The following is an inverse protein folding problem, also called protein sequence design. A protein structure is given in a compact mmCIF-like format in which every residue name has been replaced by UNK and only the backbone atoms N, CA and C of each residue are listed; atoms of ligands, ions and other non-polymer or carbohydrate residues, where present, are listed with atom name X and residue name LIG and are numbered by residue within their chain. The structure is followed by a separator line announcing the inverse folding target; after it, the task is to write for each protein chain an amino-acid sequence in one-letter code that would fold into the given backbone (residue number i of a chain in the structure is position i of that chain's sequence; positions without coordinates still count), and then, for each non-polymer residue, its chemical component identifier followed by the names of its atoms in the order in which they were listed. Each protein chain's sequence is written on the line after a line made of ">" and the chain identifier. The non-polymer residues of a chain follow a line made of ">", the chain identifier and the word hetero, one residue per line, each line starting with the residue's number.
data_IF_799236656731
#
_entry.id   IF_799236656731
#
_cell.length_a   1.000
_cell.length_b   1.000
_cell.length_c   1.000
_cell.angle_alpha   90.00
_cell.angle_beta   90.00
_cell.angle_gamma   90.00
#
_symmetry.space_group_name_H-M   'P 1'
#
loop_
_entity.id
_entity.type
_entity.pdbx_description
1 polymer ?
#
# COMPACT_ATOMS: atom_id res chain seq x y z
N UNK A 1 -10.96 25.69 -5.37
CA UNK A 1 -11.94 24.06 -5.47
C UNK A 1 -10.55 23.06 -5.97
N UNK A 2 -10.45 22.16 -5.01
CA UNK A 2 -9.69 21.35 -4.72
C UNK A 2 -9.64 20.10 -5.75
N UNK A 3 -9.32 20.03 -6.92
CA UNK A 3 -9.56 18.84 -7.93
C UNK A 3 -9.93 17.41 -6.54
N UNK A 4 -11.19 17.05 -6.96
CA UNK A 4 -11.53 15.44 -5.79
C UNK A 4 -10.65 14.46 -6.25
N UNK A 5 -9.30 14.12 -5.75
CA UNK A 5 -8.60 13.50 -6.54
C UNK A 5 -8.91 11.76 -5.27
N UNK A 6 -8.86 11.14 -6.43
CA UNK A 6 -9.35 9.16 -5.56
C UNK A 6 -8.53 9.27 -4.86
N UNK A 7 -8.34 8.72 -3.67
CA UNK A 7 -7.06 8.27 -2.62
C UNK A 7 -7.37 6.52 -2.91
N UNK A 8 -5.57 6.15 -3.40
CA UNK A 8 -5.34 5.10 -3.54
C UNK A 8 -4.56 3.92 -2.08
N UNK A 9 -5.42 3.25 -1.61
CA UNK A 9 -4.51 2.60 -0.29
C UNK A 9 -3.53 1.54 -1.32
N UNK A 10 -2.69 1.75 -1.66
CA UNK A 10 -1.22 0.56 -1.89
C UNK A 10 -0.75 -0.41 -0.86
N UNK A 11 -0.90 -1.56 -1.21
CA UNK A 11 -0.12 -2.61 -0.32
C UNK A 11 1.41 -2.56 -0.68
N UNK A 12 2.22 -1.54 -0.30
CA UNK A 12 3.38 -1.61 -0.10
C UNK A 12 4.58 -2.47 -0.50
N UNK A 13 4.14 -4.01 0.43
CA UNK A 13 4.86 -4.93 0.81
C UNK A 13 4.41 -6.46 -0.09
N UNK A 14 3.39 -6.07 -0.94
CA UNK A 14 3.02 -6.73 -2.09
C UNK A 14 3.58 -7.20 -2.99
N UNK A 15 3.91 -8.14 -3.29
CA UNK A 15 4.80 -8.47 -4.60
C UNK A 15 6.09 -9.12 -4.63
N UNK A 16 6.72 -9.82 -5.83
CA UNK A 16 7.78 -10.41 -5.40
C UNK A 16 8.99 -9.17 -5.72
N UNK A 17 9.07 -7.86 -6.15
CA UNK A 17 10.21 -7.37 -6.24
C UNK A 17 9.59 -5.76 -5.15
N UNK A 18 8.93 -6.08 -4.05
CA UNK A 18 8.23 -4.98 -2.84
C UNK A 18 9.54 -4.92 -2.45
N UNK A 19 9.39 -3.58 -1.67
CA UNK A 19 8.73 -2.33 -1.90
C UNK A 19 9.11 -1.58 -3.12
N UNK A 20 10.01 -2.08 -3.61
CA UNK A 20 10.67 -1.69 -4.63
C UNK A 20 9.96 -0.83 -6.08
N UNK A 21 9.58 -2.15 -7.10
CA UNK A 21 8.64 -2.16 -7.89
C UNK A 21 7.55 -1.54 -7.54
N UNK A 22 6.76 -1.72 -6.40
CA UNK A 22 5.40 -1.25 -6.09
C UNK A 22 5.65 0.82 -5.73
N UNK A 23 6.49 0.86 -5.14
CA UNK A 23 6.98 2.62 -4.41
C UNK A 23 7.05 3.31 -5.63
N UNK A 24 7.90 2.68 -6.73
CA UNK A 24 8.12 3.02 -7.93
C UNK A 24 7.15 3.61 -9.21
N UNK A 25 6.25 2.36 -8.73
CA UNK A 25 4.92 2.74 -9.69
C UNK A 25 3.96 3.60 -8.93
N UNK A 26 3.60 3.67 -7.79
CA UNK A 26 3.37 5.01 -7.26
C UNK A 26 3.73 6.63 -7.19
N UNK A 27 4.52 6.48 -7.17
CA UNK A 27 5.67 7.83 -7.86
C UNK A 27 5.29 8.36 -9.29
N UNK A 28 5.23 7.27 -9.59
CA UNK A 28 4.88 7.54 -11.24
C UNK A 28 3.63 7.57 -11.44
N UNK A 29 2.82 7.32 -10.74
CA UNK A 29 0.74 7.30 -11.14
C UNK A 29 0.76 8.83 -10.12
N UNK A 30 1.73 8.98 -8.95
CA UNK A 30 1.51 10.17 -8.31
C UNK A 30 1.81 11.36 -9.56
N UNK A 31 2.58 10.97 -10.04
CA UNK A 31 3.42 12.35 -10.99
C UNK A 31 2.02 12.43 -12.39
N UNK A 32 1.44 11.39 -12.95
CA UNK A 32 0.27 11.50 -13.76
C UNK A 32 -0.41 12.27 -13.22
N UNK A 33 -1.48 12.70 -11.96
CA UNK A 33 -2.05 12.93 -11.60
C UNK A 33 -3.53 12.40 -11.79
N UNK A 34 -4.28 12.98 -10.99
CA UNK A 34 -5.88 12.25 -10.74
C UNK A 34 -5.86 11.37 -9.91
N UNK A 35 -4.54 11.33 -8.99
CA UNK A 35 -4.82 10.47 -7.85
C UNK A 35 -4.29 10.90 -6.44
N UNK A 36 -3.91 10.26 -5.39
CA UNK A 36 -3.71 10.43 -4.15
C UNK A 36 -3.21 8.89 -3.64
N UNK A 37 -1.86 8.91 -3.36
CA UNK A 37 -1.77 7.55 -3.28
C UNK A 37 -1.04 7.32 -1.65
N UNK A 38 -1.90 6.55 -1.09
CA UNK A 38 -1.32 6.16 0.56
C UNK A 38 -0.44 4.78 0.37
N UNK A 39 0.83 4.61 0.53
CA UNK A 39 1.36 3.58 0.62
C UNK A 39 1.60 2.87 1.83
N UNK A 40 1.17 1.92 1.91
CA UNK A 40 0.66 1.23 2.82
C UNK A 40 1.88 -0.34 3.62
N UNK A 41 2.29 -0.20 4.83
CA UNK A 41 3.81 -0.72 5.03
C UNK A 41 4.47 -0.38 6.24
N UNK A 42 5.24 -0.76 6.58
CA UNK A 42 6.31 -0.20 7.53
C UNK A 42 7.57 0.42 7.52
N UNK A 43 6.94 1.95 7.75
CA UNK A 43 7.28 2.76 7.13
C UNK A 43 9.32 3.22 6.91
N UNK A 44 10.27 2.38 8.03
CA UNK A 44 11.32 2.49 7.95
C UNK A 44 11.70 2.15 6.24
N UNK A 45 11.12 1.02 6.01
CA UNK A 45 10.79 0.24 4.53
C UNK A 45 10.88 1.24 3.41
N UNK A 46 9.35 2.03 3.67
CA UNK A 46 8.97 3.01 2.92
C UNK A 46 10.19 4.25 2.33
N UNK A 47 10.45 4.79 3.74
CA UNK A 47 10.90 6.47 3.65
C UNK A 47 12.77 5.38 2.76
N UNK A 48 13.04 4.53 3.22
CA UNK A 48 14.33 3.96 2.60
C UNK A 48 14.07 4.07 0.93
N UNK A 49 13.31 3.14 0.69
CA UNK A 49 13.31 3.18 -0.87
C UNK A 49 12.71 4.42 -1.62
N UNK A 50 11.56 5.69 -1.09
CA UNK A 50 11.50 6.45 -1.37
C UNK A 50 12.70 7.73 -1.06
N UNK A 51 13.92 7.19 -0.80
CA UNK A 51 15.06 8.18 -0.55
C UNK A 51 15.68 8.50 -2.80
N UNK A 52 15.33 7.20 -3.33
CA UNK A 52 15.53 7.11 -4.33
C UNK A 52 14.71 7.97 -5.12
N UNK A 53 13.71 8.96 -5.08
CA UNK A 53 12.72 9.88 -5.69
C UNK A 53 12.54 10.98 -4.72
N UNK A 54 12.29 11.91 -6.39
CA UNK A 54 11.66 13.38 -6.08
C UNK A 54 10.44 13.13 -5.46
N UNK A 55 9.67 13.10 -4.21
CA UNK A 55 8.27 12.22 -3.87
C UNK A 55 7.76 13.63 -3.01
N UNK A 56 8.20 14.41 -2.48
CA UNK A 56 7.67 15.29 -1.20
C UNK A 56 6.66 16.18 -1.55
N UNK A 57 6.81 16.53 -3.23
CA UNK A 57 5.85 17.76 -4.00
C UNK A 57 4.69 16.78 -4.61
N UNK A 58 5.02 15.18 -4.45
CA UNK A 58 3.80 14.88 -4.80
C UNK A 58 2.55 14.32 -3.64
N UNK A 59 1.22 13.81 -4.35
CA UNK A 59 0.19 13.54 -3.50
C UNK A 59 0.54 12.18 -2.67
N UNK A 60 1.72 12.00 -2.01
CA UNK A 60 1.91 10.61 -1.69
C UNK A 60 1.84 10.88 -0.21
N UNK A 61 1.15 10.03 0.48
CA UNK A 61 1.10 9.86 2.10
C UNK A 61 2.05 8.13 2.74
N UNK A 62 2.50 8.55 4.20
CA UNK A 62 2.59 7.16 3.78
C UNK A 62 1.57 6.68 5.25
N UNK A 63 1.27 5.38 5.12
CA UNK A 63 0.87 4.67 6.33
C UNK A 63 1.26 3.61 6.86
N UNK A 64 1.76 3.57 8.50
CA UNK A 64 2.34 2.79 9.19
C UNK A 64 1.27 1.03 9.31
N UNK A 65 2.19 -0.05 8.48
CA UNK A 65 1.59 -1.07 8.38
C UNK A 65 2.86 -2.06 9.14
N UNK A 66 3.17 -1.94 10.23
CA UNK A 66 4.23 -2.82 10.36
C UNK A 66 4.47 -4.32 10.06
N UNK A 67 3.62 -5.50 9.87
CA UNK A 67 3.60 -6.69 9.23
C UNK A 67 2.73 -6.75 8.00
N UNK A 68 3.55 -8.01 7.06
CA UNK A 68 3.41 -8.20 5.96
C UNK A 68 3.60 -9.54 5.99
N UNK A 69 2.48 -9.99 4.68
CA UNK A 69 2.75 -11.43 4.27
C UNK A 69 3.76 -11.68 3.72
N UNK A 70 4.68 -12.75 4.14
CA UNK A 70 5.86 -13.24 3.29
C UNK A 70 5.27 -14.59 2.29
N UNK A 71 6.15 -14.64 1.36
CA UNK A 71 6.83 -15.83 0.50
C UNK A 71 6.88 -17.22 1.45
N UNK A 72 5.47 -17.98 1.33
CA UNK A 72 5.15 -19.39 1.87
C UNK A 72 4.50 -19.52 2.96
N UNK A 73 3.73 -18.30 3.06
CA UNK A 73 2.91 -18.56 4.52
C UNK A 73 1.83 -18.51 3.92
N UNK A 74 0.70 -19.26 4.44
CA UNK A 74 -0.61 -19.79 4.29
C UNK A 74 -1.36 -18.65 4.57
N UNK A 75 -2.60 -17.85 3.56
CA UNK A 75 -2.97 -16.70 3.59
C UNK A 75 -3.98 -16.56 4.90
N UNK A 76 -4.64 -18.00 4.74
CA UNK A 76 -5.91 -17.57 5.90
C UNK A 76 -5.43 -17.78 7.36
N UNK A 77 -4.31 -18.61 7.44
CA UNK A 77 -3.93 -18.52 9.05
C UNK A 77 -2.80 -17.51 9.10
N UNK A 78 -2.36 -16.73 8.50
CA UNK A 78 -1.87 -15.42 8.66
C UNK A 78 -2.45 -14.02 8.81
N UNK A 79 -3.43 -14.13 7.56
CA UNK A 79 -4.16 -13.25 8.10
C UNK A 79 -4.73 -12.80 9.65
N UNK A 80 -5.24 -14.10 10.09
CA UNK A 80 -5.19 -14.46 11.88
C UNK A 80 -4.57 -13.42 12.22
N UNK A 81 -3.29 -14.04 12.51
CA UNK A 81 -2.05 -13.91 13.36
C UNK A 81 -2.02 -12.25 12.70
N UNK A 82 -1.84 -11.72 11.91
CA UNK A 82 -1.63 -10.67 11.52
C UNK A 82 -2.27 -9.68 11.20
N UNK A 83 -3.32 -9.12 12.39
CA UNK A 83 -4.07 -7.85 11.67
C UNK A 83 -3.80 -6.80 11.50
N UNK A 84 -2.32 -6.55 11.57
CA UNK A 84 -2.03 -4.75 10.81
C UNK A 84 -0.97 -5.40 9.79
N UNK A 85 -1.38 -6.09 9.00
CA UNK A 85 -0.84 -6.95 7.60
C UNK A 85 -1.01 -5.81 6.56
N UNK A 86 0.19 -5.55 5.75
CA UNK A 86 -0.14 -4.25 4.85
C UNK A 86 -1.58 -4.49 3.83
N UNK A 87 -1.48 -5.77 3.71
CA UNK A 87 -2.94 -5.78 2.57
C UNK A 87 -4.29 -5.65 3.48
N UNK A 88 -4.38 -6.08 5.07
CA UNK A 88 -5.14 -5.52 5.98
C UNK A 88 -5.60 -4.22 6.02
N UNK A 89 -4.24 -3.63 6.53
CA UNK A 89 -4.71 -2.10 6.58
C UNK A 89 -4.90 -1.15 5.61
N UNK A 90 -4.50 -1.80 4.06
CA UNK A 90 -5.04 -1.32 2.79
C UNK A 90 -6.29 -1.26 2.71
N UNK A 91 -6.97 -2.12 2.56
CA UNK A 91 -8.32 -2.62 2.97
C UNK A 91 -9.40 -2.20 4.45
N UNK A 92 -8.68 -1.63 5.43
CA UNK A 92 -9.34 -1.08 6.34
C UNK A 92 -9.41 0.40 6.11
N UNK A 93 -8.36 1.19 5.25
CA UNK A 93 -8.40 2.62 4.92
C UNK A 93 -9.63 2.63 4.54
N UNK A 94 -9.93 1.50 3.05
CA UNK A 94 -11.10 2.00 2.48
C UNK A 94 -12.58 1.79 3.40
N UNK A 95 -12.55 0.53 3.86
CA UNK A 95 -13.78 0.26 5.32
C UNK A 95 -14.00 1.74 5.84
N UNK A 96 -13.05 2.73 6.08
CA UNK A 96 -12.65 3.63 7.20
C UNK A 96 -12.97 4.99 6.57
N UNK A 97 -13.08 4.86 5.27
CA UNK A 97 -13.21 6.08 3.99
C UNK A 97 -12.04 7.15 4.63
N UNK A 98 -10.94 6.55 4.47
CA UNK A 98 -9.58 6.79 4.87
C UNK A 98 -9.22 7.29 2.88
N UNK A 99 -9.22 5.69 2.00
CA UNK A 99 -9.53 5.61 0.78
C UNK A 99 -10.31 5.48 0.27
N UNK A 100 -10.30 5.36 -1.01
CA UNK A 100 -11.49 5.38 -1.98
C UNK A 100 -11.27 3.96 -2.98
N UNK A 101 -9.59 3.01 -2.90
CA UNK A 101 -9.82 2.00 -3.38
C UNK A 101 -8.26 1.48 -2.75
N UNK A 102 -8.35 0.33 -2.63
CA UNK A 102 -7.35 -0.85 -2.09
C UNK A 102 -6.58 -1.67 -3.29
N UNK A 103 -5.17 -1.52 -3.60
CA UNK A 103 -4.55 -2.16 -4.50
C UNK A 103 -3.75 -3.20 -3.37
N UNK A 104 -3.44 -4.51 -4.39
CA UNK A 104 -2.10 -5.26 -3.87
C UNK A 104 -1.51 -6.42 -4.53
N UNK A 105 -0.45 -6.35 -4.88
CA UNK A 105 0.01 -7.38 -6.05
C UNK A 105 0.70 -8.56 -5.24
N UNK A 106 0.22 -8.67 -3.54
CA UNK A 106 0.76 -9.54 -3.02
C UNK A 106 0.23 -11.04 -3.36
N UNK A 107 -0.30 -12.16 -2.19
CA UNK A 107 -0.86 -12.99 -2.35
C UNK A 107 -2.74 -12.75 -3.07
N UNK A 108 -2.96 -13.03 -3.81
CA UNK A 108 -4.25 -13.32 -4.33
C UNK A 108 -5.44 -13.22 -2.99
N UNK A 109 -5.17 -14.68 -3.01
CA UNK A 109 -5.99 -15.25 -1.70
C UNK A 109 -6.28 -14.39 -0.25
N UNK A 110 -4.69 -13.49 0.23
CA UNK A 110 -5.07 -12.57 1.16
C UNK A 110 -5.79 -11.40 1.04
N UNK A 111 -5.74 -10.84 -0.55
CA UNK A 111 -6.46 -9.51 -1.03
C UNK A 111 -7.91 -10.01 -0.84
N UNK A 112 -8.08 -11.04 -1.67
CA UNK A 112 -9.63 -11.90 -1.30
C UNK A 112 -10.48 -11.93 -0.10
N UNK A 113 -9.69 -12.41 1.08
CA UNK A 113 -9.72 -12.17 2.18
C UNK A 113 -9.98 -11.06 3.24
N UNK A 114 -9.26 -9.94 2.46
CA UNK A 114 -9.38 -8.36 2.89
C UNK A 114 -10.59 -7.40 2.69
N UNK A 115 -10.65 -7.65 1.69
CA UNK A 115 -11.55 -6.76 1.05
C UNK A 115 -13.19 -7.31 1.33
#
# INVERSE_FOLDING_TARGET
>A
MGQERVRVAVDAMGGDFAPQEVVKGAVEAAKKGGVEIILVGPLERLEEELTSYDWKELPIRLYNAPQFIRDGESPAAVLRAKPDASVMVAARLVKEDQADAALSMGHTGAAMIAA
#
